data_IF_143219681760
#
_entry.id   IF_143219681760
#
_cell.length_a   1.000
_cell.length_b   1.000
_cell.length_c   1.000
_cell.angle_alpha   90.00
_cell.angle_beta   90.00
_cell.angle_gamma   90.00
#
_symmetry.space_group_name_H-M   'P 1'
#
loop_
_entity.id
_entity.type
_entity.pdbx_description
1 polymer ?
#
# COMPACT_ATOMS: atom_id res chain seq x y z
N UNK A 1 15.58 25.33 18.23
CA UNK A 1 16.03 25.11 19.31
C UNK A 1 14.95 25.69 20.14
N UNK A 2 14.02 24.12 20.07
CA UNK A 2 12.70 24.49 21.03
C UNK A 2 12.97 23.54 22.27
N UNK A 3 13.35 23.80 23.75
CA UNK A 3 13.50 23.44 25.22
C UNK A 3 12.02 22.58 25.18
N UNK A 4 12.06 21.39 24.69
CA UNK A 4 11.26 20.10 25.14
C UNK A 4 11.59 19.65 26.95
N UNK A 5 10.82 20.32 28.17
CA UNK A 5 10.71 20.50 29.21
C UNK A 5 10.70 18.48 29.31
N UNK A 6 11.69 17.82 30.14
CA UNK A 6 11.44 16.87 30.27
C UNK A 6 10.33 16.22 31.37
N UNK A 7 10.20 16.98 32.61
CA UNK A 7 9.36 16.86 32.76
C UNK A 7 7.65 16.48 32.48
N UNK A 8 7.21 17.03 31.47
CA UNK A 8 5.87 17.24 30.68
C UNK A 8 5.57 15.90 30.34
N UNK A 9 6.81 15.00 30.19
CA UNK A 9 7.05 13.37 29.47
C UNK A 9 5.95 12.52 30.90
N UNK A 10 6.30 13.44 32.09
CA UNK A 10 5.62 12.54 33.43
C UNK A 10 4.37 12.82 33.90
N UNK A 11 3.85 13.80 33.59
CA UNK A 11 2.27 14.35 33.94
C UNK A 11 1.68 13.29 33.67
N UNK A 12 1.30 12.40 32.31
CA UNK A 12 0.32 11.48 32.21
C UNK A 12 0.68 10.23 33.56
N UNK A 13 1.71 10.07 33.47
CA UNK A 13 2.22 8.82 34.61
C UNK A 13 1.50 8.84 35.76
N UNK A 14 1.93 10.54 36.39
CA UNK A 14 1.52 11.18 38.05
C UNK A 14 0.21 10.84 37.86
N UNK A 15 -0.88 11.33 36.89
CA UNK A 15 -1.92 11.36 37.01
C UNK A 15 -2.75 9.99 37.20
N UNK A 16 -2.25 9.24 36.43
CA UNK A 16 -2.56 7.18 36.05
C UNK A 16 -2.20 6.79 37.45
N UNK A 17 -1.06 7.37 37.93
CA UNK A 17 -0.70 6.74 39.79
C UNK A 17 -2.07 7.43 40.65
N UNK A 18 -2.21 8.66 40.75
CA UNK A 18 -3.03 9.41 41.26
C UNK A 18 -4.60 8.60 41.66
N UNK A 19 -5.10 8.48 40.47
CA UNK A 19 -6.00 7.66 39.90
C UNK A 19 -6.13 6.15 40.56
N UNK A 20 -4.95 5.51 40.38
CA UNK A 20 -5.10 4.19 40.38
C UNK A 20 -5.05 3.94 42.51
N UNK A 21 -4.33 5.04 42.87
CA UNK A 21 -4.40 5.11 44.09
C UNK A 21 -5.55 5.49 45.00
N UNK A 22 -6.27 6.67 44.20
CA UNK A 22 -7.58 6.81 44.25
C UNK A 22 -8.97 5.77 44.52
N UNK A 23 -8.99 5.18 43.74
CA UNK A 23 -9.69 4.24 42.99
C UNK A 23 -9.70 2.80 44.24
N UNK A 24 -8.15 2.97 45.02
CA UNK A 24 -8.25 1.82 45.65
C UNK A 24 -8.79 2.60 47.45
N UNK A 25 -8.62 3.62 47.42
CA UNK A 25 -9.21 4.21 48.63
C UNK A 25 -10.57 4.20 48.27
N UNK A 26 -11.36 4.73 47.26
CA UNK A 26 -12.63 5.14 47.03
C UNK A 26 -13.36 3.46 47.11
N UNK A 27 -12.80 2.10 46.42
CA UNK A 27 -12.85 1.19 46.30
C UNK A 27 -13.35 0.27 48.27
N UNK A 28 -11.75 0.78 49.00
CA UNK A 28 -12.42 0.44 50.30
C UNK A 28 -12.97 1.23 51.56
N UNK A 29 -13.31 2.23 51.02
CA UNK A 29 -14.36 3.12 51.96
C UNK A 29 -15.93 2.78 51.61
N UNK A 30 -15.70 2.17 50.20
CA UNK A 30 -17.50 1.97 49.73
C UNK A 30 -17.67 0.76 50.35
N UNK A 31 -16.72 -0.18 50.21
CA UNK A 31 -17.03 -1.50 50.53
C UNK A 31 -17.05 -1.69 52.71
N UNK A 32 -16.43 -0.91 52.97
CA UNK A 32 -16.55 -0.43 54.94
C UNK A 32 -18.03 0.06 54.96
N UNK A 33 -18.66 1.02 54.07
CA UNK A 33 -19.52 1.79 54.14
C UNK A 33 -20.97 0.67 53.97
N UNK A 34 -20.56 -0.17 52.50
CA UNK A 34 -21.90 -1.12 52.56
C UNK A 34 -21.99 -2.35 53.72
N UNK A 35 -20.62 -2.83 54.27
CA UNK A 35 -20.70 -3.45 55.31
C UNK A 35 -21.07 -3.01 56.69
N UNK A 36 -21.07 -1.71 56.61
CA UNK A 36 -21.53 -1.00 57.72
C UNK A 36 -23.16 -0.92 57.80
N UNK A 37 -23.78 -0.55 56.73
CA UNK A 37 -25.19 -0.45 56.26
C UNK A 37 -25.18 -1.90 56.46
N UNK A 38 -24.75 -3.11 56.20
CA UNK A 38 -25.29 -4.78 56.70
C UNK A 38 -24.81 -4.53 58.10
N UNK A 39 -24.53 -4.20 58.96
CA UNK A 39 -24.36 -4.16 60.25
C UNK A 39 -23.12 -4.51 61.18
N UNK A 40 -22.15 -4.63 60.51
CA UNK A 40 -21.03 -4.34 60.39
C UNK A 40 -20.37 -3.06 61.60
N UNK A 41 -19.24 -3.58 62.60
CA UNK A 41 -18.87 -2.44 63.57
C UNK A 41 -17.95 -1.50 62.76
N UNK A 42 -18.16 0.12 63.51
CA UNK A 42 -17.07 0.98 62.45
C UNK A 42 -15.44 0.38 62.86
N UNK A 43 -14.92 1.34 62.00
CA UNK A 43 -13.28 0.40 62.08
C UNK A 43 -12.54 1.82 63.41
N UNK A 44 -12.52 1.68 64.57
CA UNK A 44 -11.67 2.21 65.66
C UNK A 44 -10.40 3.26 65.14
N UNK A 45 -9.84 2.53 63.95
CA UNK A 45 -8.65 2.82 63.24
C UNK A 45 -8.42 2.77 61.91
N UNK A 46 -9.92 3.38 61.19
CA UNK A 46 -10.12 3.59 59.68
C UNK A 46 -8.76 4.58 58.96
N UNK A 47 -8.20 5.33 60.06
CA UNK A 47 -6.97 5.53 59.32
C UNK A 47 -5.80 4.93 58.43
N UNK A 48 -5.82 4.38 59.67
CA UNK A 48 -4.18 3.86 59.62
C UNK A 48 -4.78 2.65 58.68
N UNK A 49 -5.42 1.49 58.88
CA UNK A 49 -6.04 0.58 58.21
C UNK A 49 -6.05 1.12 56.63
N UNK A 50 -6.50 2.06 56.23
CA UNK A 50 -6.48 2.80 55.12
C UNK A 50 -5.25 3.39 54.41
N UNK A 51 -4.16 3.37 55.53
CA UNK A 51 -2.82 3.59 55.33
C UNK A 51 -2.33 2.43 54.86
N UNK A 52 -2.61 1.51 55.34
CA UNK A 52 -1.88 -0.12 54.98
C UNK A 52 -1.81 -0.32 53.57
N UNK A 53 -3.56 -0.35 53.32
CA UNK A 53 -3.85 -0.54 52.33
C UNK A 53 -3.64 -0.05 50.88
N UNK A 54 -3.45 1.15 51.47
CA UNK A 54 -2.87 1.97 49.97
C UNK A 54 -1.60 1.84 49.74
N UNK A 55 -0.61 1.85 50.73
CA UNK A 55 0.79 1.49 50.57
C UNK A 55 1.40 0.36 50.01
N UNK A 56 0.31 -0.80 50.70
CA UNK A 56 0.27 -2.51 50.11
C UNK A 56 0.34 -2.14 48.47
N UNK A 57 -1.22 -1.50 48.45
CA UNK A 57 -1.55 -1.92 47.36
C UNK A 57 -0.64 -1.34 46.00
N UNK A 58 -0.14 -0.09 46.12
CA UNK A 58 0.55 0.69 45.43
C UNK A 58 1.76 0.27 45.27
N UNK A 59 2.41 -0.81 46.46
CA UNK A 59 3.70 -1.40 46.44
C UNK A 59 3.55 -2.51 45.05
N UNK A 60 2.25 -3.06 45.32
CA UNK A 60 1.95 -3.89 43.87
C UNK A 60 1.68 -3.76 42.66
N UNK A 61 1.19 -2.23 42.63
CA UNK A 61 1.15 -2.25 41.12
C UNK A 61 2.00 -1.57 40.47
N UNK A 62 3.10 -1.36 41.44
CA UNK A 62 4.21 -0.99 40.76
C UNK A 62 5.25 -1.92 40.62
N UNK A 63 5.66 -3.26 41.02
CA UNK A 63 5.96 -4.60 41.17
C UNK A 63 5.14 -5.43 40.00
N UNK A 64 3.88 -5.42 39.94
CA UNK A 64 3.40 -6.20 38.95
C UNK A 64 3.53 -4.92 37.45
N UNK A 65 3.73 -3.90 37.48
CA UNK A 65 4.34 -3.34 36.17
C UNK A 65 2.94 -2.65 35.60
N UNK A 66 1.83 -2.25 36.60
CA UNK A 66 1.06 -1.76 35.79
C UNK A 66 0.83 -0.02 35.40
N UNK A 67 1.73 0.67 35.46
CA UNK A 67 2.31 1.58 35.31
C UNK A 67 3.72 1.97 33.89
N UNK A 68 4.08 0.22 33.55
CA UNK A 68 5.69 0.17 32.84
C UNK A 68 5.08 0.62 31.18
N UNK A 69 3.64 0.83 31.48
CA UNK A 69 3.36 0.90 29.87
C UNK A 69 2.27 2.10 29.82
N UNK A 70 2.27 2.99 29.71
CA UNK A 70 1.46 4.14 29.55
C UNK A 70 0.19 4.20 28.72
N UNK A 71 -1.04 3.26 28.70
CA UNK A 71 -1.82 3.07 27.97
C UNK A 71 -1.50 3.22 26.17
N UNK A 72 -0.70 2.07 25.63
CA UNK A 72 -0.49 2.42 24.34
C UNK A 72 -1.70 0.69 23.86
N UNK A 73 -1.25 -0.20 24.38
CA UNK A 73 -1.48 -1.39 24.23
C UNK A 73 -2.40 -1.94 25.02
N UNK A 74 -4.35 -1.65 25.87
CA UNK A 74 -4.92 -2.44 25.84
C UNK A 74 -5.03 -3.81 25.63
N UNK A 75 -4.36 -4.72 25.83
CA UNK A 75 -4.42 -6.37 25.21
C UNK A 75 -5.03 -6.94 26.51
N UNK A 76 -5.39 -8.31 26.70
CA UNK A 76 -5.34 -9.53 27.47
C UNK A 76 -4.43 -9.26 28.46
N UNK A 77 -3.31 -8.76 28.49
CA UNK A 77 -2.22 -8.71 29.05
C UNK A 77 -2.51 -7.77 30.36
N UNK A 78 -3.42 -6.33 30.09
CA UNK A 78 -3.72 -5.25 31.01
C UNK A 78 -4.47 -5.87 32.25
N UNK A 79 -5.54 -6.77 31.86
CA UNK A 79 -6.70 -7.55 32.85
C UNK A 79 -5.74 -7.85 33.06
N UNK A 80 -5.03 -9.44 32.77
CA UNK A 80 -4.58 -10.23 33.65
C UNK A 80 -3.57 -9.03 34.66
N UNK A 81 -2.98 -8.28 34.27
CA UNK A 81 -2.22 -7.26 35.36
C UNK A 81 -2.96 -6.93 36.44
N UNK A 82 -3.52 -6.23 36.17
CA UNK A 82 -5.04 -5.61 36.39
C UNK A 82 -5.63 -6.65 37.85
N UNK A 83 -5.73 -8.04 37.26
CA UNK A 83 -6.42 -8.85 37.80
C UNK A 83 -5.36 -10.01 38.81
N UNK A 84 -4.32 -10.02 38.87
CA UNK A 84 -2.55 -10.55 39.43
C UNK A 84 -2.62 -9.37 40.40
N UNK A 85 -2.72 -8.24 40.50
CA UNK A 85 -2.49 -6.86 41.47
C UNK A 85 -3.79 -6.96 42.48
N UNK A 86 -4.56 -7.13 42.24
CA UNK A 86 -5.59 -7.09 42.50
C UNK A 86 -5.52 -8.43 43.99
N UNK A 87 -5.68 -9.47 43.25
CA UNK A 87 -5.74 -10.93 43.80
C UNK A 87 -4.26 -10.98 45.40
N UNK A 88 -2.84 -10.57 44.31
CA UNK A 88 -2.03 -9.99 45.53
C UNK A 88 -1.87 -9.11 46.37
N UNK A 89 -2.64 -8.65 45.86
CA UNK A 89 -2.99 -7.23 46.79
C UNK A 89 -4.09 -7.17 48.02
N UNK A 90 -4.87 -8.30 47.51
CA UNK A 90 -5.89 -8.83 48.40
C UNK A 90 -5.05 -9.60 50.20
N UNK A 91 -4.19 -10.67 49.26
CA UNK A 91 -2.93 -11.61 49.95
C UNK A 91 -2.13 -11.15 50.91
N UNK A 92 -1.11 -9.77 50.34
CA UNK A 92 -0.61 -8.80 51.21
C UNK A 92 -1.07 -8.63 52.16
N UNK A 93 -2.07 -7.52 52.08
CA UNK A 93 -3.39 -6.73 52.70
C UNK A 93 -3.84 -7.76 54.06
N UNK A 94 -4.25 -9.13 53.80
CA UNK A 94 -4.50 -9.95 54.49
C UNK A 94 -3.43 -10.61 55.57
N UNK A 95 -2.00 -10.52 55.11
CA UNK A 95 -1.16 -11.26 55.70
C UNK A 95 -0.49 -9.93 56.71
N UNK A 96 -0.61 -8.71 56.15
CA UNK A 96 0.04 -7.41 56.89
C UNK A 96 -1.16 -7.18 58.07
N UNK A 97 -2.73 -7.34 57.81
CA UNK A 97 -3.55 -7.37 59.06
C UNK A 97 -3.40 -8.09 59.85
N UNK A 98 -3.22 -9.31 59.71
CA UNK A 98 -2.93 -10.77 60.42
C UNK A 98 -2.13 -10.25 61.33
N UNK A 99 -0.88 -9.75 60.79
CA UNK A 99 0.46 -9.42 61.86
C UNK A 99 0.29 -8.30 62.73
N UNK A 100 -0.56 -7.53 62.18
CA UNK A 100 -0.85 -5.85 62.79
C UNK A 100 -1.70 -6.32 63.77
N UNK A 101 -2.65 -7.61 63.72
CA UNK A 101 -3.79 -7.91 64.82
C UNK A 101 -5.27 -7.22 64.50
N UNK A 102 -4.88 -6.61 63.19
CA UNK A 102 -6.37 -5.86 62.63
C UNK A 102 -7.56 -6.41 61.87
N UNK A 103 -7.11 -7.55 61.36
CA UNK A 103 -7.71 -8.32 61.14
C UNK A 103 -9.27 -9.08 61.21
N UNK A 104 -9.35 -9.37 62.44
CA UNK A 104 -10.78 -8.98 63.18
C UNK A 104 -11.36 -7.99 63.49
N UNK A 105 -10.79 -6.78 63.04
CA UNK A 105 -11.87 -5.39 62.39
C UNK A 105 -11.94 -4.69 61.28
N UNK A 106 -11.88 -6.05 60.38
CA UNK A 106 -11.86 -5.85 59.24
C UNK A 106 -12.98 -7.07 58.61
N UNK A 107 -14.46 -6.39 57.98
CA UNK A 107 -15.62 -7.67 58.22
C UNK A 107 -15.03 -8.42 57.13
N UNK A 108 -15.22 -9.51 56.86
CA UNK A 108 -15.24 -10.13 55.41
C UNK A 108 -15.81 -9.69 54.37
N UNK A 109 -16.88 -9.29 54.76
CA UNK A 109 -17.66 -8.27 53.56
C UNK A 109 -17.01 -7.39 52.90
N UNK A 110 -16.30 -6.92 53.33
CA UNK A 110 -15.31 -5.90 52.99
C UNK A 110 -13.97 -6.53 51.98
N UNK A 111 -13.46 -7.67 52.51
CA UNK A 111 -12.13 -8.56 51.97
C UNK A 111 -12.55 -9.07 50.52
N UNK A 112 -13.59 -9.86 50.95
CA UNK A 112 -14.35 -11.02 49.63
C UNK A 112 -14.77 -10.08 48.51
N UNK A 113 -15.45 -9.27 48.46
CA UNK A 113 -15.69 -8.39 47.08
C UNK A 113 -14.56 -7.05 46.98
N UNK A 114 -13.39 -6.96 47.48
CA UNK A 114 -12.72 -6.13 47.63
C UNK A 114 -11.84 -6.27 46.04
N UNK A 115 -11.39 -7.57 45.69
CA UNK A 115 -10.65 -7.30 44.25
C UNK A 115 -11.79 -7.75 43.36
N UNK A 116 -12.74 -8.13 42.80
CA UNK A 116 -13.65 -7.83 41.71
C UNK A 116 -14.06 -5.81 42.06
N UNK A 117 -14.52 -5.81 43.14
CA UNK A 117 -14.41 -3.94 42.56
C UNK A 117 -13.31 -3.12 42.45
N UNK A 118 -12.21 -3.55 42.86
CA UNK A 118 -11.28 -2.88 42.49
C UNK A 118 -11.00 -3.14 40.61
N UNK A 119 -10.87 -4.26 40.68
CA UNK A 119 -10.38 -4.77 38.93
C UNK A 119 -11.67 -3.80 38.00
N UNK A 120 -13.14 -3.54 38.04
CA UNK A 120 -14.02 -2.80 37.57
C UNK A 120 -13.49 -1.42 37.66
N UNK A 121 -12.96 -1.17 39.42
CA UNK A 121 -12.98 0.41 39.83
C UNK A 121 -11.65 1.29 38.43
N UNK A 122 -10.58 0.08 38.58
CA UNK A 122 -9.55 0.08 38.34
C UNK A 122 -9.86 0.16 35.96
N UNK A 123 -10.55 -1.23 35.49
CA UNK A 123 -10.77 -1.22 34.13
C UNK A 123 -11.31 -0.77 33.53
N UNK A 124 -12.67 -0.47 34.20
CA UNK A 124 -13.94 0.69 33.26
C UNK A 124 -13.48 1.60 32.54
N UNK A 125 -12.68 2.93 33.94
CA UNK A 125 -11.78 4.05 33.19
C UNK A 125 -11.11 4.07 31.67
N UNK A 126 -10.41 2.66 32.10
CA UNK A 126 -9.22 2.29 31.06
C UNK A 126 -9.83 2.24 29.86
N UNK A 127 -10.95 0.89 30.25
CA UNK A 127 -11.78 0.86 28.65
C UNK A 127 -12.32 1.78 28.29
N UNK A 128 -13.50 2.75 28.72
CA UNK A 128 -13.67 4.14 28.49
C UNK A 128 -12.97 5.18 27.99
N UNK A 129 -11.98 5.34 28.67
CA UNK A 129 -11.27 6.31 27.54
C UNK A 129 -10.34 5.63 26.43
N UNK A 130 -10.29 4.42 26.61
CA UNK A 130 -9.86 3.86 25.02
C UNK A 130 -10.96 3.73 24.34
N UNK A 131 -11.97 3.70 24.03
CA UNK A 131 -13.38 3.56 23.46
C UNK A 131 -12.98 5.38 22.67
N UNK A 132 -12.71 5.91 24.01
CA UNK A 132 -13.16 7.29 23.37
C UNK A 132 -11.62 7.53 22.59
N UNK A 133 -10.76 7.34 23.14
CA UNK A 133 -9.25 7.92 21.92
C UNK A 133 -8.81 6.86 20.87
N UNK A 134 -9.51 5.69 20.87
CA UNK A 134 -9.23 4.83 19.71
C UNK A 134 -11.07 5.55 18.53
N UNK A 135 -12.07 5.68 19.05
CA UNK A 135 -13.06 6.55 18.23
C UNK A 135 -12.39 8.02 17.78
N UNK A 136 -11.46 8.71 18.35
CA UNK A 136 -11.22 10.09 18.06
C UNK A 136 -10.06 9.92 17.18
N UNK A 137 -9.08 9.20 17.57
CA UNK A 137 -7.94 9.05 16.55
C UNK A 137 -8.05 8.34 15.41
N UNK A 138 -9.68 7.58 15.32
CA UNK A 138 -9.80 6.92 13.80
C UNK A 138 -10.48 8.04 13.13
N UNK A 139 -11.44 8.59 13.95
CA UNK A 139 -11.82 10.34 13.29
C UNK A 139 -11.02 11.42 12.40
N UNK A 140 -10.04 11.29 13.61
CA UNK A 140 -8.68 12.17 13.16
C UNK A 140 -8.37 11.88 12.01
N UNK A 141 -7.51 10.83 11.79
CA UNK A 141 -6.86 9.88 10.74
C UNK A 141 -7.61 9.99 9.38
N UNK A 142 -8.94 9.76 9.84
CA UNK A 142 -9.83 9.45 8.71
C UNK A 142 -10.78 11.22 7.84
N UNK A 143 -9.85 12.27 8.90
CA UNK A 143 -10.08 13.29 7.99
C UNK A 143 -9.36 14.07 7.57
N UNK A 144 -7.62 12.97 7.61
CA UNK A 144 -7.07 13.55 6.79
C UNK A 144 -6.15 12.55 5.46
N UNK A 145 -7.08 11.56 5.13
CA UNK A 145 -7.07 10.62 4.90
C UNK A 145 -7.96 10.40 3.22
N UNK A 146 -7.40 10.69 1.98
CA UNK A 146 -7.72 10.52 0.47
C UNK A 146 -9.04 10.00 0.77
N UNK A 147 -10.16 10.81 0.71
CA UNK A 147 -11.54 9.86 0.65
C UNK A 147 -11.64 9.76 -0.97
N UNK A 148 -11.82 8.08 -1.14
CA UNK A 148 -11.96 7.75 -2.65
C UNK A 148 -12.80 6.73 -3.04
N UNK A 149 -13.50 7.15 -4.09
CA UNK A 149 -14.89 6.17 -4.79
C UNK A 149 -14.08 5.53 -5.54
N UNK A 150 -14.67 4.27 -5.60
CA UNK A 150 -14.19 3.26 -6.22
C UNK A 150 -15.26 3.31 -7.29
N UNK A 151 -14.62 2.91 -8.83
CA UNK A 151 -15.48 2.84 -10.04
C UNK A 151 -15.47 1.11 -10.68
N UNK A 152 -16.16 0.45 -10.43
CA UNK A 152 -16.36 -1.12 -10.15
C UNK A 152 -16.42 -1.81 -8.99
N UNK A 153 -17.26 -2.52 -8.77
CA UNK A 153 -17.25 -2.97 -7.62
C UNK A 153 -17.14 -5.00 -7.92
N UNK A 154 -16.84 -5.02 -8.91
CA UNK A 154 -16.04 -6.44 -9.43
C UNK A 154 -15.78 -6.84 -8.41
N UNK A 155 -14.52 -8.29 -8.45
CA UNK A 155 -13.53 -8.78 -8.12
C UNK A 155 -12.29 -8.06 -7.70
N UNK A 156 -11.98 -7.08 -8.84
CA UNK A 156 -11.12 -6.54 -8.62
C UNK A 156 -11.08 -5.01 -7.59
N UNK A 157 -12.23 -4.72 -7.44
CA UNK A 157 -12.88 -3.53 -6.48
C UNK A 157 -12.87 -3.93 -5.23
N UNK A 158 -13.56 -5.34 -4.87
CA UNK A 158 -13.13 -6.34 -3.67
C UNK A 158 -12.08 -6.25 -2.85
N UNK A 159 -10.70 -6.64 -4.09
CA UNK A 159 -9.62 -6.90 -3.79
C UNK A 159 -8.53 -5.05 -3.32
N UNK A 160 -8.43 -4.17 -4.20
CA UNK A 160 -8.53 -3.02 -3.79
C UNK A 160 -9.34 -2.70 -2.49
N UNK A 161 -10.30 -2.67 -2.08
CA UNK A 161 -11.17 -2.54 -0.87
C UNK A 161 -10.32 -2.87 0.19
N UNK A 162 -9.41 -4.34 0.34
CA UNK A 162 -9.02 -5.18 1.09
C UNK A 162 -7.73 -4.77 1.66
N UNK A 163 -7.12 -3.84 0.51
CA UNK A 163 -5.67 -3.40 0.47
C UNK A 163 -6.06 -1.82 0.86
N UNK A 164 -6.36 -1.03 0.54
CA UNK A 164 -6.76 -0.09 0.96
C UNK A 164 -7.09 0.08 2.34
N UNK A 165 -7.96 -1.10 3.26
CA UNK A 165 -8.21 -0.30 4.47
C UNK A 165 -6.65 -1.19 5.36
N UNK A 166 -5.72 -1.86 4.57
CA UNK A 166 -4.78 -2.30 5.57
C UNK A 166 -3.32 -0.71 5.25
N UNK A 167 -3.77 0.12 4.61
CA UNK A 167 -3.02 1.49 4.22
C UNK A 167 -4.18 2.54 4.77
N UNK A 168 -3.78 3.18 6.02
CA UNK A 168 -4.11 4.08 7.03
C UNK A 168 -4.38 5.42 5.86
N UNK A 169 -3.45 5.65 4.64
CA UNK A 169 -3.45 6.30 3.87
C UNK A 169 -5.04 6.91 3.03
N UNK A 170 -6.39 5.95 2.96
CA UNK A 170 -7.04 5.98 2.08
C UNK A 170 -8.67 5.31 2.91
N UNK A 171 -9.40 6.53 2.47
CA UNK A 171 -10.72 6.05 3.02
C UNK A 171 -11.70 5.88 1.68
N UNK A 172 -12.12 4.60 1.62
CA UNK A 172 -12.95 4.30 1.11
C UNK A 172 -14.65 4.98 1.15
N UNK A 173 -15.03 6.10 0.53
CA UNK A 173 -16.49 6.15 0.86
C UNK A 173 -18.00 5.50 0.03
N UNK A 174 -17.51 5.13 -1.07
CA UNK A 174 -18.35 4.29 -1.95
C UNK A 174 -18.11 3.28 -2.91
N UNK A 175 -19.06 2.53 -3.48
CA UNK A 175 -18.24 2.33 -4.78
C UNK A 175 -19.46 2.73 -6.03
N UNK A 176 -19.36 2.80 -7.34
CA UNK A 176 -20.09 2.77 -8.57
C UNK A 176 -19.89 1.54 -9.10
N UNK A 177 -21.16 1.10 -9.98
CA UNK A 177 -21.08 -0.23 -10.75
C UNK A 177 -22.45 0.08 -11.60
N UNK A 178 -22.27 -0.41 -12.81
CA UNK A 178 -23.65 -0.60 -13.61
C UNK A 178 -24.17 -1.83 -13.63
N UNK A 179 -23.62 -2.53 -12.73
CA UNK A 179 -24.21 -4.19 -12.33
C UNK A 179 -25.58 -3.41 -11.55
N UNK A 180 -26.80 -3.78 -11.87
CA UNK A 180 -27.87 -3.51 -10.80
C UNK A 180 -27.98 -3.93 -9.92
N UNK A 181 -27.69 -5.65 -9.95
CA UNK A 181 -28.27 -6.31 -8.89
C UNK A 181 -27.34 -5.82 -7.84
N UNK A 182 -25.94 -5.22 -7.34
CA UNK A 182 -24.67 -4.96 -6.90
C UNK A 182 -25.10 -3.36 -6.38
N UNK A 183 -26.47 -2.54 -6.90
CA UNK A 183 -27.04 -1.44 -6.28
C UNK A 183 -27.44 -1.87 -4.50
N UNK A 184 -26.84 -1.44 -4.07
CA UNK A 184 -27.48 -0.97 -1.90
C UNK A 184 -26.58 -2.19 -1.56
N UNK A 185 -25.84 -2.66 -2.52
CA UNK A 185 -25.05 -4.12 -1.87
C UNK A 185 -23.94 -3.19 -0.75
N UNK A 186 -23.46 -4.24 0.25
CA UNK A 186 -21.71 -3.80 0.77
C UNK A 186 -21.28 -4.85 0.63
N UNK A 187 -19.94 -4.39 0.31
CA UNK A 187 -18.89 -4.59 -0.75
C UNK A 187 -17.70 -4.72 0.97
N UNK A 188 -17.29 -5.47 1.09
CA UNK A 188 -15.99 -5.42 2.47
C UNK A 188 -17.05 -4.55 3.26
N UNK A 189 -18.23 -4.53 3.54
CA UNK A 189 -18.90 -3.19 4.27
C UNK A 189 -18.49 -1.71 3.86
N UNK A 190 -18.50 -1.38 2.67
CA UNK A 190 -18.79 -0.08 1.79
C UNK A 190 -19.87 -0.34 1.19
N UNK A 191 -20.65 0.24 0.92
CA UNK A 191 -21.82 0.59 -0.10
C UNK A 191 -21.52 0.79 -1.45
N UNK A 192 -22.11 0.13 -2.39
CA UNK A 192 -21.99 0.37 -3.66
C UNK A 192 -23.56 1.38 -3.81
N UNK A 193 -22.89 2.80 -4.42
CA UNK A 193 -24.10 3.98 -3.94
C UNK A 193 -24.80 4.08 -5.16
N UNK A 194 -24.50 3.56 -6.77
CA UNK A 194 -25.35 3.66 -7.75
C UNK A 194 -24.31 3.32 -8.74
N UNK A 195 -24.84 3.85 -10.11
CA UNK A 195 -24.53 3.43 -11.19
C UNK A 195 -23.24 4.40 -11.76
N UNK A 196 -22.40 4.08 -12.93
CA UNK A 196 -21.53 4.92 -13.14
C UNK A 196 -22.17 6.20 -13.70
N UNK A 197 -23.40 6.47 -14.27
CA UNK A 197 -23.73 7.43 -13.78
C UNK A 197 -24.34 8.82 -12.99
N UNK A 198 -24.29 7.97 -12.01
CA UNK A 198 -24.13 9.09 -10.94
C UNK A 198 -22.96 9.72 -9.90
N UNK A 199 -21.89 9.72 -11.17
CA UNK A 199 -20.73 9.71 -10.33
C UNK A 199 -20.50 11.45 -10.15
N UNK A 200 -21.14 12.11 -10.57
CA UNK A 200 -20.95 13.54 -10.15
C UNK A 200 -21.77 14.02 -9.47
N UNK A 201 -23.02 13.08 -9.36
CA UNK A 201 -24.15 13.68 -7.70
C UNK A 201 -23.58 12.77 -6.44
N UNK A 202 -23.16 11.59 -6.72
CA UNK A 202 -22.16 10.76 -5.19
C UNK A 202 -20.80 11.19 -4.71
N UNK A 203 -19.88 11.75 -5.84
CA UNK A 203 -18.59 12.07 -5.33
C UNK A 203 -19.00 13.56 -4.45
N UNK A 204 -19.75 14.54 -5.00
CA UNK A 204 -20.29 15.18 -4.07
C UNK A 204 -21.09 15.28 -2.69
N UNK A 205 -21.80 14.44 -2.93
CA UNK A 205 -22.73 13.57 -1.36
C UNK A 205 -21.55 13.13 -0.65
N UNK A 206 -20.79 12.45 -1.49
CA UNK A 206 -19.55 11.78 -0.27
C UNK A 206 -18.12 12.20 0.01
N UNK A 207 -18.30 13.81 -0.63
CA UNK A 207 -16.99 14.41 -0.92
C UNK A 207 -15.81 13.68 -1.12
N UNK A 208 -15.97 13.30 -1.90
CA UNK A 208 -14.58 12.40 -2.85
C UNK A 208 -13.56 13.10 -3.18
N UNK A 209 -12.17 12.42 -2.92
CA UNK A 209 -11.19 13.83 -3.27
C UNK A 209 -10.58 13.11 -4.49
N UNK A 210 -10.81 11.63 -4.57
CA UNK A 210 -10.16 10.67 -5.53
C UNK A 210 -10.60 9.73 -6.49
N UNK A 211 -10.74 9.49 -7.31
CA UNK A 211 -11.29 8.31 -8.44
C UNK A 211 -11.00 7.04 -8.57
N UNK A 212 -10.93 6.43 -8.16
CA UNK A 212 -10.51 4.79 -8.71
C UNK A 212 -11.42 4.18 -9.64
N UNK A 213 -10.59 3.66 -10.71
CA UNK A 213 -11.06 2.60 -11.55
C UNK A 213 -10.70 1.44 -11.89
N UNK A 214 -11.41 0.74 -11.23
CA UNK A 214 -11.34 -1.25 -10.99
C UNK A 214 -11.56 -1.46 -11.81
N UNK A 215 -11.84 -1.51 -13.23
CA UNK A 215 -12.49 -2.08 -14.45
C UNK A 215 -11.24 -2.62 -15.21
N UNK A 216 -10.52 -3.18 -14.48
CA UNK A 216 -9.29 -3.55 -15.64
C UNK A 216 -9.72 -4.53 -16.56
N UNK A 217 -10.98 -5.03 -17.17
CA UNK A 217 -11.34 -5.96 -18.34
C UNK A 217 -12.78 -5.25 -18.58
N UNK A 218 -12.54 -3.73 -18.76
CA UNK A 218 -13.26 -2.67 -19.49
C UNK A 218 -12.97 -2.42 -20.64
N UNK A 219 -14.11 -2.67 -21.59
CA UNK A 219 -13.07 -2.39 -23.58
C UNK A 219 -12.96 -1.23 -23.66
N UNK A 220 -12.48 -0.65 -24.18
CA UNK A 220 -12.42 0.70 -24.81
C UNK A 220 -12.98 1.57 -24.99
N UNK A 221 -14.38 1.12 -25.04
CA UNK A 221 -15.86 2.43 -25.28
C UNK A 221 -16.07 2.32 -24.17
N UNK A 222 -16.11 1.12 -23.45
CA UNK A 222 -16.58 1.49 -21.65
C UNK A 222 -15.26 2.84 -20.94
N UNK A 223 -14.27 2.42 -20.83
CA UNK A 223 -12.54 2.73 -20.58
C UNK A 223 -13.02 4.36 -20.96
N UNK A 224 -13.33 5.00 -21.92
CA UNK A 224 -13.68 6.35 -22.64
C UNK A 224 -14.92 6.73 -22.11
N UNK A 225 -16.27 6.06 -21.83
CA UNK A 225 -16.88 6.45 -21.02
C UNK A 225 -16.84 6.84 -19.72
N UNK A 226 -15.73 6.05 -19.13
CA UNK A 226 -15.40 6.34 -17.33
C UNK A 226 -14.60 7.15 -17.38
N UNK A 227 -13.90 7.48 -18.29
CA UNK A 227 -12.62 8.65 -18.59
C UNK A 227 -13.46 10.48 -18.82
N UNK A 228 -14.35 10.29 -19.50
CA UNK A 228 -15.38 11.31 -19.84
C UNK A 228 -16.05 11.65 -18.18
N UNK A 229 -16.77 10.80 -17.75
CA UNK A 229 -17.51 10.83 -16.72
C UNK A 229 -16.49 11.29 -15.19
N UNK A 230 -15.31 10.36 -15.41
CA UNK A 230 -14.40 11.24 -14.21
C UNK A 230 -13.62 12.54 -14.54
N UNK A 231 -13.96 12.78 -16.16
CA UNK A 231 -13.21 14.42 -16.14
C UNK A 231 -14.53 15.26 -16.05
N UNK A 232 -15.15 15.11 -16.17
CA UNK A 232 -17.07 16.08 -15.36
C UNK A 232 -17.14 16.20 -14.70
N UNK A 233 -15.86 15.71 -13.61
CA UNK A 233 -16.20 16.28 -12.15
C UNK A 233 -15.30 16.90 -11.68
N UNK A 234 -13.71 16.94 -12.15
CA UNK A 234 -12.77 17.59 -12.03
C UNK A 234 -12.02 16.92 -11.03
N UNK A 235 -12.48 15.98 -10.30
CA UNK A 235 -11.55 15.38 -9.51
C UNK A 235 -10.21 14.58 -10.35
N UNK A 236 -9.44 14.66 -9.68
CA UNK A 236 -8.14 13.54 -9.89
C UNK A 236 -8.12 12.28 -9.73
N UNK A 237 -8.18 11.29 -10.81
CA UNK A 237 -8.70 10.11 -11.15
C UNK A 237 -7.54 8.92 -11.46
N UNK A 238 -7.61 7.75 -11.29
CA UNK A 238 -6.41 6.39 -11.40
C UNK A 238 -7.04 5.28 -11.53
N UNK A 239 -6.35 4.67 -12.39
CA UNK A 239 -6.47 3.47 -12.73
C UNK A 239 -5.82 2.44 -11.67
N UNK A 240 -6.23 1.14 -11.45
CA UNK A 240 -5.42 0.27 -10.51
C UNK A 240 -4.72 -1.05 -11.82
N UNK A 241 -3.52 -0.85 -11.94
CA UNK A 241 -2.92 -2.07 -12.33
C UNK A 241 -2.23 -2.76 -11.36
N UNK A 242 -2.49 -4.13 -11.77
CA UNK A 242 -1.47 -5.23 -11.23
C UNK A 242 -0.17 -4.93 -11.02
N UNK A 243 0.85 -4.89 -10.02
CA UNK A 243 1.88 -5.77 -10.24
C UNK A 243 2.28 -6.96 -10.36
N UNK A 244 2.56 -7.42 -11.46
CA UNK A 244 3.36 -8.54 -12.36
C UNK A 244 4.80 -8.48 -11.72
N UNK A 245 5.31 -8.68 -10.42
CA UNK A 245 6.74 -8.94 -10.13
C UNK A 245 7.19 -10.30 -10.36
N UNK A 246 7.75 -10.54 -11.59
CA UNK A 246 8.14 -11.87 -12.45
C UNK A 246 9.28 -12.20 -11.24
N UNK A 247 10.05 -11.43 -10.21
CA UNK A 247 11.50 -11.47 -9.72
C UNK A 247 11.51 -11.81 -8.46
N UNK A 248 10.32 -11.67 -7.55
CA UNK A 248 10.53 -11.62 -5.79
C UNK A 248 8.97 -12.42 -5.53
N UNK A 249 8.99 -13.34 -4.77
CA UNK A 249 7.78 -13.82 -3.98
C UNK A 249 6.83 -13.28 -3.01
N UNK A 250 6.95 -11.39 -3.20
CA UNK A 250 5.94 -10.95 -2.11
C UNK A 250 5.10 -10.70 -3.09
N UNK A 251 3.86 -10.63 -2.28
CA UNK A 251 2.57 -10.70 -2.29
C UNK A 251 2.43 -9.33 -3.55
N UNK A 252 1.23 -9.85 -4.25
CA UNK A 252 0.74 -9.31 -5.31
C UNK A 252 0.13 -7.98 -4.89
N UNK A 253 0.72 -6.50 -5.48
CA UNK A 253 0.05 -5.68 -4.88
C UNK A 253 -0.59 -4.75 -6.12
N UNK A 254 -1.39 -4.24 -5.44
CA UNK A 254 -2.04 -3.09 -6.45
C UNK A 254 -1.47 -1.59 -6.62
N UNK A 255 -0.87 -0.96 -7.62
CA UNK A 255 -0.42 0.10 -7.99
C UNK A 255 -1.61 0.58 -8.31
N UNK A 256 -1.92 2.43 -7.86
CA UNK A 256 -2.29 3.55 -8.29
C UNK A 256 -1.80 4.46 -9.60
N UNK A 257 -2.39 3.79 -10.89
CA UNK A 257 -1.49 4.63 -12.05
C UNK A 257 -1.99 5.69 -12.75
N UNK A 258 -1.82 6.58 -13.41
CA UNK A 258 -2.57 7.59 -14.30
C UNK A 258 -3.16 6.42 -15.59
N UNK A 259 -4.03 7.36 -16.21
CA UNK A 259 -4.11 6.69 -17.54
C UNK A 259 -4.22 6.70 -18.47
N UNK A 260 -3.58 5.54 -19.36
CA UNK A 260 -2.44 5.58 -20.49
C UNK A 260 -3.36 5.80 -21.95
N UNK A 261 -2.56 6.69 -22.66
CA UNK A 261 -3.65 6.44 -23.85
C UNK A 261 -3.58 5.29 -24.94
N UNK A 262 -3.19 4.30 -24.20
CA UNK A 262 -2.78 2.99 -24.98
C UNK A 262 -4.26 2.36 -24.14
N UNK A 263 -5.23 2.58 -22.62
CA UNK A 263 -6.30 2.00 -22.18
C UNK A 263 -6.87 2.81 -22.65
N UNK A 264 -6.83 3.72 -23.50
CA UNK A 264 -8.34 3.95 -24.77
C UNK A 264 -8.24 4.19 -25.86
N UNK A 265 -6.93 3.21 -26.42
CA UNK A 265 -7.02 2.83 -27.91
C UNK A 265 -7.30 1.59 -28.37
N UNK A 266 -7.63 0.51 -26.74
CA UNK A 266 -8.37 -0.80 -26.99
C UNK A 266 -7.68 -1.79 -27.69
N UNK A 267 -6.26 -1.97 -27.52
CA UNK A 267 -5.62 -2.67 -28.70
C UNK A 267 -5.57 -3.56 -27.19
N UNK A 268 -6.00 -4.66 -27.43
CA UNK A 268 -5.69 -6.34 -26.70
C UNK A 268 -4.02 -6.40 -26.79
N UNK A 269 -2.98 -6.32 -25.86
CA UNK A 269 -1.78 -6.43 -26.22
C UNK A 269 -1.15 -7.86 -26.66
N UNK A 270 -1.03 -7.65 -27.85
CA UNK A 270 -0.68 -9.15 -28.90
C UNK A 270 0.05 -10.14 -27.83
N UNK A 271 -0.44 -10.93 -26.90
CA UNK A 271 0.02 -12.08 -26.29
C UNK A 271 1.32 -13.05 -27.59
N UNK A 272 2.70 -11.97 -27.35
CA UNK A 272 3.78 -12.70 -28.35
C UNK A 272 3.70 -13.76 -27.52
N UNK A 273 4.04 -15.32 -28.28
CA UNK A 273 4.65 -16.58 -28.18
C UNK A 273 5.86 -16.72 -28.56
N UNK A 274 6.55 -16.16 -27.21
CA UNK A 274 8.17 -16.22 -27.37
C UNK A 274 8.71 -17.48 -27.24
N UNK A 275 7.99 -18.96 -27.16
CA UNK A 275 8.43 -20.14 -27.77
C UNK A 275 8.77 -20.34 -29.03
N UNK A 276 7.32 -19.20 -29.95
CA UNK A 276 7.33 -19.94 -31.59
C UNK A 276 8.87 -18.66 -31.75
N UNK A 277 8.78 -17.90 -31.30
CA UNK A 277 9.69 -16.46 -31.67
C UNK A 277 11.19 -17.23 -31.36
N UNK A 278 11.55 -18.07 -30.53
CA UNK A 278 12.50 -18.66 -30.00
C UNK A 278 12.42 -18.97 -31.08
N UNK A 279 12.20 -20.65 -31.41
CA UNK A 279 11.99 -21.37 -32.74
C UNK A 279 12.39 -21.18 -34.11
N UNK A 280 11.69 -20.13 -34.33
CA UNK A 280 11.93 -19.21 -35.42
C UNK A 280 13.08 -18.53 -35.77
N UNK A 281 13.67 -17.38 -34.69
CA UNK A 281 15.23 -16.98 -34.42
C UNK A 281 15.95 -17.43 -34.01
N UNK A 282 16.01 -18.63 -33.44
CA UNK A 282 17.04 -18.93 -33.00
C UNK A 282 17.85 -19.60 -33.98
N UNK A 283 19.60 -19.04 -33.43
CA UNK A 283 20.82 -19.45 -34.46
C UNK A 283 20.76 -19.00 -35.33
N UNK A 284 19.94 -18.03 -36.05
CA UNK A 284 20.14 -16.94 -37.24
C UNK A 284 21.04 -15.75 -36.88
N UNK A 285 20.99 -15.42 -38.18
CA UNK A 285 21.58 -14.18 -37.90
C UNK A 285 20.32 -13.30 -38.33
N UNK A 286 20.18 -12.43 -37.70
CA UNK A 286 19.55 -10.80 -37.80
C UNK A 286 20.16 -9.56 -38.00
N UNK A 287 19.91 -8.43 -38.84
CA UNK A 287 20.52 -7.41 -39.33
C UNK A 287 18.88 -6.31 -38.79
N UNK A 288 19.63 -5.05 -38.08
CA UNK A 288 18.89 -3.92 -37.81
C UNK A 288 19.19 -2.80 -37.94
N UNK A 289 18.66 -2.62 -39.20
CA UNK A 289 18.52 -1.21 -39.30
C UNK A 289 18.66 0.28 -38.37
N UNK A 290 18.64 1.03 -37.71
CA UNK A 290 18.19 2.50 -37.50
C UNK A 290 18.37 1.65 -35.60
N UNK A 291 19.15 0.81 -35.97
CA UNK A 291 19.72 0.02 -34.33
C UNK A 291 19.35 1.19 -32.85
N UNK A 292 19.80 2.36 -33.54
CA UNK A 292 19.84 3.32 -31.98
C UNK A 292 18.38 4.23 -31.86
N UNK A 293 17.38 3.56 -33.26
CA UNK A 293 16.28 4.80 -32.82
C UNK A 293 15.39 3.71 -31.71
N UNK A 294 14.74 4.50 -31.04
CA UNK A 294 13.49 3.64 -30.44
C UNK A 294 12.84 2.40 -30.81
N UNK A 295 12.60 2.13 -32.13
CA UNK A 295 11.94 1.06 -32.70
C UNK A 295 13.12 0.30 -32.88
N UNK A 296 14.58 0.30 -33.33
CA UNK A 296 15.30 0.06 -33.62
C UNK A 296 16.10 -1.03 -32.48
N UNK A 297 16.25 -0.32 -31.25
CA UNK A 297 16.84 -0.71 -29.90
C UNK A 297 15.86 -1.76 -29.77
N UNK A 298 14.57 -1.31 -29.37
CA UNK A 298 13.58 -2.54 -29.33
C UNK A 298 13.77 -3.91 -30.01
N UNK A 299 13.68 -4.13 -31.07
CA UNK A 299 14.04 -4.79 -32.17
C UNK A 299 15.13 -5.82 -31.91
N UNK A 300 16.17 -4.87 -31.36
CA UNK A 300 17.53 -5.58 -30.76
C UNK A 300 17.86 -6.16 -29.74
N UNK A 301 16.53 -5.50 -28.71
CA UNK A 301 16.90 -6.49 -27.48
C UNK A 301 16.10 -7.48 -27.69
N UNK A 302 14.53 -7.14 -28.33
CA UNK A 302 13.81 -8.72 -28.26
C UNK A 302 14.54 -9.61 -29.51
N UNK A 303 15.06 -9.35 -30.05
CA UNK A 303 16.30 -10.17 -31.50
C UNK A 303 17.70 -11.20 -30.08
N UNK A 304 17.52 -10.45 -29.37
CA UNK A 304 18.88 -10.68 -28.12
C UNK A 304 18.56 -12.26 -27.38
N UNK A 305 17.02 -11.52 -26.93
CA UNK A 305 16.22 -11.99 -25.81
C UNK A 305 15.64 -13.45 -27.19
N UNK A 306 15.68 -13.36 -27.80
CA UNK A 306 15.11 -14.54 -28.75
C UNK A 306 16.42 -15.38 -29.13
N UNK A 307 17.61 -15.14 -28.90
CA UNK A 307 18.73 -15.68 -28.88
C UNK A 307 19.21 -16.52 -30.07
N UNK A 308 19.22 -15.66 -31.03
CA UNK A 308 19.91 -15.18 -32.41
C UNK A 308 21.55 -15.34 -32.59
N UNK A 309 21.80 -16.23 -33.31
CA UNK A 309 23.43 -16.34 -33.14
C UNK A 309 24.40 -15.28 -33.59
N UNK A 310 23.46 -14.53 -34.38
CA UNK A 310 24.43 -12.88 -34.64
C UNK A 310 23.45 -11.84 -34.76
N UNK A 311 23.63 -11.04 -34.23
CA UNK A 311 23.35 -9.92 -34.71
C UNK A 311 24.00 -8.68 -35.19
N UNK A 312 23.46 -7.62 -36.12
CA UNK A 312 24.28 -6.86 -37.06
C UNK A 312 23.19 -5.82 -36.79
N UNK A 313 24.34 -4.44 -36.13
CA UNK A 313 23.37 -3.38 -35.56
C UNK A 313 23.47 -2.23 -36.80
N UNK A 314 22.89 -1.73 -37.67
CA UNK A 314 23.42 -0.88 -38.88
C UNK A 314 22.66 0.33 -38.26
N UNK A 315 23.54 1.51 -37.99
CA UNK A 315 23.38 2.87 -37.73
C UNK A 315 23.97 3.76 -38.58
N UNK A 316 23.72 5.24 -38.81
CA UNK A 316 24.38 6.32 -39.07
C UNK A 316 24.66 7.07 -37.83
N UNK A 317 24.32 7.12 -36.62
CA UNK A 317 24.32 8.24 -36.21
C UNK A 317 25.85 7.10 -34.92
N UNK A 318 26.64 7.84 -35.08
CA UNK A 318 28.10 7.07 -34.36
C UNK A 318 27.44 6.70 -32.18
N UNK A 319 26.82 7.65 -31.86
CA UNK A 319 26.70 7.68 -30.34
C UNK A 319 25.22 6.70 -30.21
N UNK A 320 24.27 6.94 -30.83
CA UNK A 320 23.23 5.73 -30.88
C UNK A 320 23.52 4.67 -31.47
N UNK A 321 25.05 4.13 -32.13
CA UNK A 321 25.62 2.88 -32.29
C UNK A 321 25.99 2.52 -31.12
N UNK A 322 26.74 3.24 -30.36
CA UNK A 322 27.78 3.00 -29.09
C UNK A 322 27.20 2.77 -28.33
N UNK A 323 25.71 3.25 -28.24
CA UNK A 323 24.47 3.17 -26.52
C UNK A 323 24.16 1.73 -26.73
N UNK A 324 23.29 1.66 -28.47
CA UNK A 324 22.61 0.34 -28.27
C UNK A 324 23.74 -0.86 -28.24
N UNK A 325 24.96 -0.76 -28.87
CA UNK A 325 25.83 -1.62 -28.47
C UNK A 325 26.61 -2.31 -27.28
N UNK A 326 26.32 -1.16 -26.78
CA UNK A 326 26.95 -1.22 -25.14
C UNK A 326 26.05 -1.72 -24.09
N UNK A 327 24.34 -1.59 -24.22
CA UNK A 327 23.21 -1.90 -23.92
C UNK A 327 23.33 -3.48 -23.94
N UNK A 328 23.14 -3.82 -25.05
CA UNK A 328 23.44 -5.43 -25.53
C UNK A 328 24.58 -6.21 -25.61
N UNK A 329 25.62 -5.70 -25.18
CA UNK A 329 26.83 -6.48 -24.79
C UNK A 329 26.97 -6.57 -23.09
N UNK A 330 26.10 -5.37 -22.48
CA UNK A 330 26.17 -5.91 -20.86
C UNK A 330 24.95 -6.72 -20.46
N UNK A 331 23.44 -6.56 -21.20
CA UNK A 331 22.71 -7.73 -20.94
C UNK A 331 22.90 -9.01 -21.80
N UNK A 332 23.73 -9.12 -22.77
CA UNK A 332 24.07 -10.68 -23.65
C UNK A 332 25.27 -10.59 -23.84
N UNK A 333 26.32 -11.00 -22.87
CA UNK A 333 27.82 -10.80 -23.51
C UNK A 333 28.13 -12.17 -24.06
N UNK A 334 27.29 -13.39 -24.38
CA UNK A 334 27.79 -14.36 -25.18
C UNK A 334 27.10 -14.18 -26.71
N UNK A 335 26.49 -13.20 -26.63
CA UNK A 335 25.75 -12.93 -28.42
C UNK A 335 27.02 -12.38 -28.98
N UNK A 336 26.92 -12.44 -30.46
CA UNK A 336 27.68 -12.24 -31.77
C UNK A 336 26.87 -10.61 -32.53
N UNK A 337 27.88 -9.88 -31.80
CA UNK A 337 27.13 -8.45 -31.66
C UNK A 337 28.33 -7.84 -32.97
N UNK A 338 27.80 -7.28 -34.01
CA UNK A 338 28.44 -6.52 -34.87
C UNK A 338 27.23 -4.98 -35.52
N UNK A 339 28.55 -4.20 -34.54
CA UNK A 339 28.05 -2.91 -35.04
C UNK A 339 28.52 -2.42 -36.37
N UNK A 340 27.99 -1.76 -37.18
CA UNK A 340 27.93 -0.98 -38.39
C UNK A 340 27.76 0.16 -38.62
N UNK A 341 28.62 0.98 -38.53
CA UNK A 341 28.22 2.53 -38.64
C UNK A 341 28.42 2.58 -40.39
N UNK A 342 26.88 3.37 -40.52
CA UNK A 342 26.72 2.97 -41.72
C UNK A 342 25.24 3.79 -42.41
N UNK A 343 25.12 4.39 -43.11
CA UNK A 343 23.72 5.14 -43.83
C UNK A 343 23.12 4.12 -44.68
N UNK A 344 21.88 3.95 -44.20
CA UNK A 344 21.11 3.07 -45.14
C UNK A 344 21.15 3.32 -47.20
N UNK A 345 22.01 4.31 -47.49
CA UNK A 345 21.38 4.57 -49.01
C UNK A 345 23.03 3.86 -49.51
N UNK A 346 24.14 3.88 -48.22
CA UNK A 346 25.53 3.10 -48.92
C UNK A 346 25.59 1.84 -49.24
N UNK A 347 25.60 1.91 -50.68
CA UNK A 347 25.24 0.32 -51.26
C UNK A 347 26.87 -0.88 -50.42
N UNK A 348 27.83 -0.06 -50.75
CA UNK A 348 29.01 -0.53 -50.19
C UNK A 348 29.51 -1.04 -48.71
N UNK A 349 28.30 -0.84 -47.80
CA UNK A 349 28.39 -0.91 -46.24
C UNK A 349 27.82 -2.23 -46.49
N UNK A 350 26.26 -2.31 -46.94
CA UNK A 350 25.17 -3.36 -47.11
C UNK A 350 26.13 -4.61 -47.68
N UNK A 351 27.12 -4.74 -48.42
CA UNK A 351 27.67 -5.95 -49.24
C UNK A 351 28.31 -6.77 -47.98
N UNK A 352 28.97 -6.15 -47.19
CA UNK A 352 29.24 -6.64 -45.90
C UNK A 352 28.56 -7.05 -44.42
N UNK A 353 27.70 -6.16 -44.39
CA UNK A 353 26.52 -5.90 -43.41
C UNK A 353 26.40 -7.58 -43.81
N UNK A 354 25.32 -7.70 -44.90
CA UNK A 354 24.04 -8.78 -45.15
C UNK A 354 25.06 -10.16 -45.18
N UNK A 355 26.00 -10.39 -45.12
CA UNK A 355 27.33 -11.63 -45.15
C UNK A 355 26.37 -12.51 -44.28
N UNK A 356 25.88 -13.43 -44.97
CA UNK A 356 24.87 -14.85 -43.97
C UNK A 356 24.13 -14.31 -42.55
N UNK A 357 23.26 -13.11 -43.44
CA UNK A 357 22.17 -12.50 -42.93
C UNK A 357 20.89 -13.32 -42.93
N UNK A 358 20.37 -13.73 -42.12
CA UNK A 358 18.70 -14.54 -42.71
C UNK A 358 17.84 -13.30 -42.38
N UNK A 359 17.61 -12.52 -41.75
CA UNK A 359 16.52 -11.61 -41.46
C UNK A 359 16.78 -9.88 -41.26
N UNK A 360 16.53 -9.20 -42.19
CA UNK A 360 16.98 -7.69 -42.04
C UNK A 360 15.44 -7.14 -41.30
N UNK A 361 15.32 -6.35 -40.32
CA UNK A 361 14.74 -4.91 -40.11
C UNK A 361 14.88 -4.30 -40.19
N UNK A 362 14.12 -3.31 -41.17
CA UNK A 362 14.13 -1.73 -41.44
C UNK A 362 14.07 -1.27 -40.66
N UNK A 363 14.33 -1.02 -39.86
CA UNK A 363 13.59 0.43 -38.59
C UNK A 363 14.19 1.80 -38.90
N UNK A 364 15.34 1.64 -39.64
CA UNK A 364 15.69 3.17 -40.19
C UNK A 364 14.51 4.22 -41.00
N UNK A 365 13.87 5.00 -40.41
CA UNK A 365 12.94 6.11 -41.03
C UNK A 365 12.78 7.64 -40.13
N UNK A 366 12.97 8.47 -40.73
CA UNK A 366 12.58 9.91 -40.49
C UNK A 366 10.85 9.76 -40.12
N UNK A 367 10.68 10.30 -38.82
CA UNK A 367 9.61 10.12 -38.40
C UNK A 367 8.62 11.62 -38.28
N UNK A 368 9.61 13.01 -37.95
CA UNK A 368 8.90 13.76 -37.48
C UNK A 368 7.65 14.72 -38.60
N UNK A 369 6.90 14.59 -38.98
CA UNK A 369 6.25 14.84 -39.83
C UNK A 369 6.59 16.58 -40.19
N UNK A 370 6.33 17.32 -39.46
CA UNK A 370 6.29 18.83 -39.48
C UNK A 370 7.93 19.45 -40.07
N UNK A 371 9.06 18.52 -39.64
CA UNK A 371 10.09 18.90 -40.32
C UNK A 371 10.48 18.52 -41.43
N UNK A 372 9.67 16.82 -41.60
CA UNK A 372 9.78 16.91 -42.98
C UNK A 372 9.03 17.25 -44.00
N UNK A 373 7.96 17.88 -43.84
CA UNK A 373 7.06 18.43 -45.02
C UNK A 373 8.45 19.63 -45.58
N UNK A 374 9.24 20.37 -44.91
CA UNK A 374 9.93 21.29 -44.74
C UNK A 374 11.02 20.67 -45.70
N UNK A 375 11.75 19.46 -45.58
CA UNK A 375 13.02 18.71 -46.31
C UNK A 375 12.27 17.45 -46.66
N UNK A 376 11.41 17.70 -47.83
CA UNK A 376 11.29 16.86 -48.77
C UNK A 376 12.18 15.22 -49.15
N UNK A 377 13.39 15.91 -49.68
CA UNK A 377 14.38 15.48 -50.02
C UNK A 377 14.98 14.50 -49.11
N UNK A 378 14.71 15.09 -47.62
CA UNK A 378 15.40 13.89 -46.27
C UNK A 378 15.00 12.71 -46.57
N UNK A 379 13.75 13.16 -46.65
CA UNK A 379 12.18 12.00 -46.29
C UNK A 379 12.94 11.29 -47.15
N UNK A 380 12.29 11.86 -48.57
CA UNK A 380 12.23 10.88 -50.16
C UNK A 380 14.11 9.69 -49.88
N UNK A 381 14.96 10.26 -49.42
CA UNK A 381 16.17 9.79 -49.55
C UNK A 381 15.99 8.46 -48.71
N UNK A 382 15.47 8.94 -47.43
CA UNK A 382 16.30 7.85 -46.03
C UNK A 382 14.54 7.10 -46.13
N UNK A 383 13.77 7.25 -46.38
CA UNK A 383 12.10 6.35 -46.06
C UNK A 383 12.09 5.71 -47.93
N UNK A 384 12.06 5.72 -48.77
CA UNK A 384 12.01 5.58 -50.04
C UNK A 384 13.20 4.65 -50.73
N UNK A 385 14.24 5.62 -50.56
CA UNK A 385 15.34 5.56 -51.51
C UNK A 385 16.55 4.39 -50.79
N UNK A 386 16.31 4.39 -49.13
CA UNK A 386 17.24 3.66 -48.51
C UNK A 386 16.51 2.46 -48.64
N UNK A 387 15.45 1.97 -48.35
CA UNK A 387 14.44 0.93 -48.74
C UNK A 387 14.04 0.08 -49.83
N UNK A 388 14.41 0.72 -50.57
CA UNK A 388 14.52 0.42 -52.25
C UNK A 388 16.28 -0.09 -52.24
N UNK A 389 17.09 0.23 -51.93
CA UNK A 389 18.85 0.28 -51.74
C UNK A 389 18.73 -1.04 -50.93
N UNK A 390 18.37 -1.06 -50.32
CA UNK A 390 18.15 -2.59 -48.72
C UNK A 390 17.49 -3.59 -49.59
N UNK A 391 16.69 -3.40 -49.85
CA UNK A 391 15.57 -4.24 -50.68
C UNK A 391 16.43 -5.25 -51.33
N UNK A 392 16.85 -4.57 -52.50
CA UNK A 392 17.62 -4.55 -53.76
C UNK A 392 19.10 -5.34 -53.22
N UNK A 393 19.62 -4.89 -52.28
CA UNK A 393 21.21 -5.67 -51.51
C UNK A 393 20.86 -6.77 -50.48
N UNK A 394 19.77 -7.34 -50.35
CA UNK A 394 18.97 -8.26 -49.39
C UNK A 394 18.39 -9.14 -50.91
N UNK A 395 18.32 -9.11 -51.79
CA UNK A 395 17.92 -10.14 -53.02
C UNK A 395 19.22 -10.36 -53.81
N UNK A 396 20.18 -9.45 -53.47
CA UNK A 396 21.41 -9.81 -54.23
C UNK A 396 22.62 -10.39 -53.25
N UNK A 397 22.18 -10.99 -52.02
CA UNK A 397 22.80 -11.63 -50.90
C UNK A 397 22.11 -12.84 -50.99
#
# INVERSE_FOLDING_TARGET
>A
MSKRWPWLSKLPRLLVVMHDLSMVVLTWMLLRWLAGQAGAPPSMFLLRELAIVVAIQGVVFWRVGLYRGVWRFASMPDLVNISSAAFIGLLLVLSVLMVVGMLPEVPRRVLVPYPPFLILGLGIPRLVYRLWKDNSLALSRKADATRVLILGAGRSGETLLRELRAQDRYHPVGLLDDTRVLKGAKIQGVQVLGTLDDLAKVARETAATLLVITMPSANAAQMRRVVELCDSTGLPFRKVSRLTDQLEHTASGFELREVAIEDLLGREPVQFDWQLVREYFGSRTVMITGAGGSIGSELAQQCAQAGVARLVLLERDEQSLEEITRTIRADFPGLFLQPVLAGCVERGAHRSALQGVDFVFHAAACKQVPMLEAQVRAAMRNNVQATAVLARACRAA
#
